data_IF_856885919161
#
_entry.id   IF_856885919161
#
_cell.length_a   1.000
_cell.length_b   1.000
_cell.length_c   1.000
_cell.angle_alpha   90.00
_cell.angle_beta   90.00
_cell.angle_gamma   90.00
#
_symmetry.space_group_name_H-M   'P 1'
#
loop_
_entity.id
_entity.type
_entity.pdbx_description
1 polymer ?
#
# COMPACT_ATOMS: atom_id res chain seq x y z
N UNK A 1 8.38 -25.01 42.28
CA UNK A 1 8.25 -23.48 42.09
C UNK A 1 8.83 -23.34 40.84
N UNK A 2 10.11 -24.00 40.20
CA UNK A 2 11.05 -23.24 38.92
C UNK A 2 10.41 -24.50 37.86
N UNK A 3 9.56 -25.61 38.09
CA UNK A 3 9.50 -26.05 36.96
C UNK A 3 8.22 -25.48 36.21
N UNK A 4 7.16 -25.33 37.13
CA UNK A 4 6.21 -24.45 36.49
C UNK A 4 6.15 -22.66 35.56
N UNK A 5 7.51 -22.42 36.15
CA UNK A 5 7.79 -20.95 34.73
C UNK A 5 8.25 -21.16 34.01
N UNK A 6 9.20 -22.26 33.55
CA UNK A 6 9.56 -22.95 32.44
C UNK A 6 8.46 -23.19 31.75
N UNK A 7 7.18 -24.48 32.14
CA UNK A 7 6.25 -24.67 31.86
C UNK A 7 5.69 -23.54 30.95
N UNK A 8 5.00 -22.66 31.69
CA UNK A 8 4.44 -21.51 31.48
C UNK A 8 5.48 -20.52 30.18
N UNK A 9 6.52 -20.53 30.49
CA UNK A 9 7.38 -19.79 29.16
C UNK A 9 7.37 -20.51 27.88
N UNK A 10 7.61 -21.84 28.25
CA UNK A 10 7.14 -22.78 26.98
C UNK A 10 5.99 -22.19 25.63
N UNK A 11 4.89 -22.35 27.63
CA UNK A 11 3.53 -22.05 26.42
C UNK A 11 3.19 -21.20 25.48
N UNK A 12 4.17 -20.02 26.17
CA UNK A 12 3.68 -18.74 26.05
C UNK A 12 4.69 -18.55 24.54
N UNK A 13 5.92 -19.05 24.52
CA UNK A 13 6.66 -19.03 23.30
C UNK A 13 5.95 -20.05 22.17
N UNK A 14 5.62 -21.21 22.10
CA UNK A 14 4.45 -21.66 21.64
C UNK A 14 3.38 -20.90 20.80
N UNK A 15 2.71 -20.05 21.83
CA UNK A 15 1.32 -19.34 21.61
C UNK A 15 2.01 -18.20 19.83
N UNK A 16 3.15 -17.70 20.91
CA UNK A 16 4.20 -16.40 19.91
C UNK A 16 4.21 -17.28 18.64
N UNK A 17 4.84 -18.23 18.63
CA UNK A 17 4.87 -18.95 17.26
C UNK A 17 4.18 -19.08 16.64
N UNK A 18 2.82 -19.84 16.85
CA UNK A 18 1.34 -20.06 16.33
C UNK A 18 0.86 -18.79 15.57
N UNK A 19 0.95 -17.75 16.43
CA UNK A 19 0.64 -16.54 16.07
C UNK A 19 1.45 -16.16 15.31
N UNK A 20 2.87 -16.22 15.18
CA UNK A 20 3.33 -15.37 13.95
C UNK A 20 3.14 -15.88 12.44
N UNK A 21 2.99 -17.60 12.75
CA UNK A 21 2.95 -18.48 11.47
C UNK A 21 1.34 -18.15 10.87
N UNK A 22 0.24 -18.09 11.51
CA UNK A 22 -0.92 -17.73 11.16
C UNK A 22 -1.09 -15.75 10.58
N UNK A 23 0.18 -14.80 11.11
CA UNK A 23 -0.22 -13.98 10.39
C UNK A 23 0.72 -14.18 9.50
N UNK A 24 1.82 -15.13 9.26
CA UNK A 24 2.37 -15.23 7.53
C UNK A 24 1.80 -15.70 6.69
N UNK A 25 0.83 -16.67 7.18
CA UNK A 25 -0.17 -17.48 6.42
C UNK A 25 -1.33 -16.62 6.19
N UNK A 26 -1.83 -15.72 6.67
CA UNK A 26 -2.76 -14.11 6.61
C UNK A 26 -2.31 -13.13 5.52
N UNK A 27 -0.77 -13.34 4.85
CA UNK A 27 -0.34 -12.40 4.22
C UNK A 27 -0.08 -11.02 4.59
N UNK A 28 -0.59 -10.88 6.10
CA UNK A 28 -0.26 -9.51 6.88
C UNK A 28 1.15 -8.99 6.87
N UNK A 29 2.79 -9.93 6.61
CA UNK A 29 3.69 -10.04 6.61
C UNK A 29 4.57 -8.54 6.09
N UNK A 30 3.85 -8.31 4.76
CA UNK A 30 4.22 -7.56 3.83
C UNK A 30 4.06 -6.23 4.53
N UNK A 31 2.62 -5.95 4.85
CA UNK A 31 2.22 -4.71 5.73
C UNK A 31 3.20 -4.32 6.82
N UNK A 32 3.27 -5.03 7.46
CA UNK A 32 4.19 -5.06 8.97
C UNK A 32 5.61 -4.58 8.35
N UNK A 33 6.18 -5.48 7.04
CA UNK A 33 7.13 -5.38 6.70
C UNK A 33 7.82 -3.44 6.12
N UNK A 34 6.31 -3.24 5.86
CA UNK A 34 6.44 -2.40 5.17
C UNK A 34 6.08 -0.64 6.21
N UNK A 35 5.33 -1.09 6.90
CA UNK A 35 4.89 -0.26 8.48
C UNK A 35 6.68 0.05 9.24
N UNK A 36 7.36 -1.50 9.41
CA UNK A 36 9.16 -1.56 10.12
C UNK A 36 9.96 -0.93 9.23
N UNK A 37 9.97 -0.91 8.20
CA UNK A 37 10.85 0.03 7.14
C UNK A 37 10.06 1.24 7.16
N UNK A 38 9.07 1.57 7.61
CA UNK A 38 8.42 3.43 7.81
C UNK A 38 9.20 3.99 8.90
N UNK A 39 8.98 3.14 9.81
CA UNK A 39 9.58 3.54 11.43
C UNK A 39 10.71 3.51 11.29
N UNK A 40 11.63 3.19 10.42
CA UNK A 40 13.27 2.84 10.68
C UNK A 40 13.64 4.07 9.87
N UNK A 41 12.87 4.47 8.74
CA UNK A 41 13.26 4.87 8.02
C UNK A 41 12.79 7.06 8.35
N UNK A 42 11.53 7.00 9.71
CA UNK A 42 11.43 8.07 10.41
C UNK A 42 12.35 7.67 11.28
N UNK A 43 12.80 7.29 12.02
CA UNK A 43 13.93 7.41 13.32
C UNK A 43 14.75 7.83 12.80
N UNK A 44 15.59 7.17 11.47
CA UNK A 44 16.67 7.65 10.55
C UNK A 44 16.54 9.41 10.34
N UNK A 45 15.70 9.93 10.05
CA UNK A 45 15.03 10.96 9.31
C UNK A 45 15.62 12.16 10.33
N UNK A 46 14.44 11.65 11.89
CA UNK A 46 15.18 12.03 13.24
C UNK A 46 16.15 12.16 14.02
N UNK A 47 16.81 11.49 13.64
CA UNK A 47 18.45 11.68 13.82
C UNK A 47 19.13 12.38 13.29
N UNK A 48 19.33 12.50 12.19
CA UNK A 48 19.37 13.39 10.87
C UNK A 48 19.29 14.74 11.14
N UNK A 49 18.80 14.87 11.93
CA UNK A 49 17.81 16.04 11.89
C UNK A 49 17.11 17.10 11.13
N UNK A 50 17.06 16.47 9.69
CA UNK A 50 15.84 16.76 8.52
C UNK A 50 14.22 16.61 9.51
N UNK A 51 14.11 17.54 9.66
CA UNK A 51 12.81 18.24 10.14
C UNK A 51 11.84 18.56 9.32
N UNK A 52 12.36 18.61 8.10
CA UNK A 52 11.91 18.66 6.57
C UNK A 52 10.61 17.13 6.20
N UNK A 53 10.21 16.87 6.64
CA UNK A 53 8.99 15.90 6.43
C UNK A 53 8.63 16.20 4.96
N UNK A 54 9.24 15.53 3.94
CA UNK A 54 8.70 15.85 2.55
C UNK A 54 7.23 15.45 3.09
N UNK A 55 6.07 16.76 2.41
CA UNK A 55 4.67 16.55 2.49
C UNK A 55 4.35 15.83 2.15
N UNK A 56 4.98 15.46 0.24
CA UNK A 56 4.69 14.39 -0.38
C UNK A 56 5.67 13.59 -0.79
N UNK A 57 5.96 12.19 -1.31
CA UNK A 57 6.94 11.45 -1.94
C UNK A 57 7.21 12.35 -3.12
N UNK A 58 8.25 12.18 -3.79
CA UNK A 58 9.54 12.40 -5.57
C UNK A 58 7.52 12.00 -6.18
N UNK A 59 8.02 12.72 -7.16
CA UNK A 59 6.30 12.50 -8.15
C UNK A 59 7.19 11.11 -9.28
N UNK A 60 7.88 11.19 -9.41
CA UNK A 60 9.02 9.61 -10.17
C UNK A 60 8.92 8.53 -8.90
N UNK A 61 8.41 8.66 -7.76
CA UNK A 61 8.29 7.49 -6.85
C UNK A 61 7.00 7.11 -7.02
N UNK A 62 5.88 7.83 -7.17
CA UNK A 62 4.45 8.54 -7.39
C UNK A 62 4.13 7.76 -8.61
N UNK A 63 4.54 8.19 -9.86
CA UNK A 63 4.66 7.53 -11.08
C UNK A 63 5.00 6.16 -11.12
N UNK A 64 6.11 5.58 -10.53
CA UNK A 64 7.06 4.06 -11.05
C UNK A 64 5.39 3.15 -10.29
N UNK A 65 5.25 3.79 -8.87
CA UNK A 65 4.63 2.52 -8.06
C UNK A 65 2.93 2.68 -8.84
N UNK A 66 2.58 3.64 -9.23
CA UNK A 66 1.25 4.29 -9.99
C UNK A 66 1.15 3.30 -11.59
N UNK A 67 2.09 3.13 -11.92
CA UNK A 67 2.51 2.00 -13.09
C UNK A 67 2.20 0.97 -12.83
N UNK A 68 3.43 0.40 -11.72
CA UNK A 68 3.24 -1.11 -11.32
C UNK A 68 1.94 -0.87 -10.90
N UNK A 69 1.48 -0.88 -10.09
CA UNK A 69 0.47 -1.03 -9.45
C UNK A 69 -1.20 -1.19 -10.66
N UNK A 70 -1.23 -0.17 -11.34
CA UNK A 70 -1.99 -0.37 -12.67
C UNK A 70 -1.70 -1.16 -13.02
N UNK A 71 -0.61 -2.08 -13.51
CA UNK A 71 -0.41 -3.03 -14.27
C UNK A 71 -0.65 -4.56 -13.57
N UNK A 72 -0.13 -4.27 -12.49
CA UNK A 72 -0.98 -5.65 -11.27
C UNK A 72 -2.59 -5.21 -11.30
N UNK A 73 -2.81 -4.49 -11.04
CA UNK A 73 -4.34 -4.86 -10.98
C UNK A 73 -5.41 -4.79 -12.64
N UNK A 74 -5.23 -4.02 -13.63
CA UNK A 74 -5.28 -4.97 -14.73
C UNK A 74 -5.14 -5.98 -15.12
N UNK A 75 -3.90 -6.75 -14.92
CA UNK A 75 -3.56 -8.24 -15.31
C UNK A 75 -4.41 -9.86 -14.77
N UNK A 76 -5.50 -9.06 -13.74
CA UNK A 76 -6.14 -9.88 -13.56
C UNK A 76 -6.01 -11.41 -12.73
N UNK A 77 -6.72 -12.49 -12.49
CA UNK A 77 -6.22 -13.56 -11.62
C UNK A 77 -5.84 -13.81 -10.74
N UNK A 78 -6.09 -12.84 -9.78
CA UNK A 78 -5.79 -12.62 -8.62
C UNK A 78 -6.90 -13.13 -7.82
N UNK A 79 -6.46 -14.03 -6.60
CA UNK A 79 -7.02 -14.58 -5.47
C UNK A 79 -8.11 -13.07 -4.56
N UNK A 80 -9.16 -13.08 -4.21
CA UNK A 80 -9.88 -12.14 -3.77
C UNK A 80 -9.71 -11.41 -2.99
N UNK A 81 -8.60 -11.98 -1.81
CA UNK A 81 -8.16 -10.99 -0.89
C UNK A 81 -6.78 -10.50 -1.42
N UNK A 82 -6.28 -10.86 -2.20
CA UNK A 82 -5.02 -10.34 -2.81
C UNK A 82 -5.38 -8.89 -3.60
N UNK A 83 -6.22 -8.94 -4.16
CA UNK A 83 -7.14 -8.33 -5.52
C UNK A 83 -7.78 -6.78 -4.80
N UNK A 84 -8.63 -7.06 -3.69
CA UNK A 84 -8.99 -6.17 -3.12
C UNK A 84 -7.71 -5.47 -2.19
N UNK A 85 -6.45 -5.73 -1.83
CA UNK A 85 -5.07 -5.21 -1.31
C UNK A 85 -4.77 -4.32 -2.74
N UNK A 86 -4.81 -4.67 -3.62
CA UNK A 86 -3.93 -4.34 -4.93
C UNK A 86 -5.18 -3.38 -5.24
N UNK A 87 -6.25 -2.95 -5.12
CA UNK A 87 -7.68 -2.08 -5.24
C UNK A 87 -7.32 -0.78 -4.55
N UNK A 88 -7.20 -1.13 -3.28
CA UNK A 88 -7.38 -0.14 -1.77
C UNK A 88 -5.55 0.77 -2.22
N UNK A 89 -4.77 -0.29 -2.60
CA UNK A 89 -3.00 0.07 -2.31
C UNK A 89 -3.20 0.94 -3.79
N UNK A 90 -3.89 0.91 -5.05
CA UNK A 90 -3.83 1.43 -6.58
C UNK A 90 -4.92 2.47 -6.16
N UNK A 91 -6.04 2.67 -5.84
CA UNK A 91 -6.88 3.78 -5.66
C UNK A 91 -6.31 5.18 -4.49
N UNK A 92 -5.51 4.71 -3.32
CA UNK A 92 -4.41 5.35 -2.64
C UNK A 92 -3.46 6.06 -3.73
N UNK A 93 -2.57 5.43 -4.59
CA UNK A 93 -1.57 6.00 -5.50
C UNK A 93 -1.85 6.71 -6.52
N UNK A 94 -3.12 6.05 -7.04
CA UNK A 94 -3.77 7.17 -8.22
C UNK A 94 -4.28 8.39 -7.29
N UNK A 95 -4.76 8.46 -6.28
CA UNK A 95 -5.34 9.70 -5.43
C UNK A 95 -4.06 10.57 -5.18
N UNK A 96 -3.13 10.53 -5.23
CA UNK A 96 -1.56 10.89 -4.83
C UNK A 96 -1.17 11.21 -5.77
N UNK A 97 -1.18 10.59 -6.94
CA UNK A 97 -0.76 11.40 -8.13
C UNK A 97 -1.36 12.23 -8.81
N UNK A 98 -3.15 12.55 -8.69
CA UNK A 98 -4.19 12.83 -9.22
C UNK A 98 -3.77 14.48 -8.41
N UNK A 99 -3.60 14.54 -7.00
CA UNK A 99 -3.42 15.53 -6.03
C UNK A 99 -2.33 16.43 -6.53
N UNK A 100 -0.97 15.62 -6.70
CA UNK A 100 0.36 15.86 -7.25
C UNK A 100 0.03 16.68 -8.62
N UNK A 101 -0.68 16.41 -9.52
CA UNK A 101 -0.69 16.73 -10.72
C UNK A 101 -1.78 17.68 -11.32
N UNK A 102 -2.21 18.27 -9.67
CA UNK A 102 -3.45 19.43 -9.21
C UNK A 102 -4.92 18.94 -10.10
N UNK A 103 -5.11 17.41 -10.36
CA UNK A 103 -6.44 17.10 -10.84
C UNK A 103 -7.32 16.72 -9.53
N UNK A 104 -8.46 17.49 -9.00
CA UNK A 104 -9.25 17.17 -8.51
C UNK A 104 -9.78 15.98 -8.32
N UNK A 105 -10.06 15.09 -7.16
CA UNK A 105 -10.53 13.67 -7.50
C UNK A 105 -11.75 13.01 -6.15
N UNK A 106 -12.37 12.41 -6.48
CA UNK A 106 -12.83 12.15 -5.43
C UNK A 106 -12.93 10.15 -4.44
N UNK A 107 -11.74 9.56 -5.20
CA UNK A 107 -11.50 8.08 -4.62
C UNK A 107 -11.03 7.86 -3.41
N UNK A 108 -11.30 8.97 -2.28
CA UNK A 108 -10.92 8.83 -0.93
C UNK A 108 -12.65 9.01 -0.33
N UNK A 109 -13.82 9.74 -1.00
CA UNK A 109 -15.07 9.48 -0.61
C UNK A 109 -15.92 9.12 -0.90
N UNK A 110 -15.83 7.71 -2.51
CA UNK A 110 -16.70 7.40 -2.83
C UNK A 110 -16.75 5.97 -2.23
N UNK A 111 -17.84 5.36 -2.12
CA UNK A 111 -17.64 3.93 -1.19
C UNK A 111 -17.64 2.81 -2.76
N UNK A 112 -17.39 2.12 -2.43
CA UNK A 112 -16.81 0.72 -3.37
C UNK A 112 -18.00 0.26 -4.24
N UNK A 113 -18.05 0.76 -5.50
CA UNK A 113 -19.03 0.37 -6.92
C UNK A 113 -18.71 0.95 -7.59
N UNK A 114 -20.00 1.20 -8.87
CA UNK A 114 -19.69 1.86 -10.09
C UNK A 114 -19.32 3.06 -9.84
N UNK A 115 -19.84 3.95 -9.10
CA UNK A 115 -19.42 5.42 -9.21
C UNK A 115 -18.22 5.10 -8.58
N UNK A 116 -17.18 4.30 -7.82
CA UNK A 116 -15.86 4.78 -7.47
C UNK A 116 -14.99 4.29 -8.58
N UNK A 117 -15.43 3.04 -9.62
CA UNK A 117 -15.39 2.54 -10.56
C UNK A 117 -15.18 3.92 -11.73
N UNK A 118 -16.08 4.45 -12.10
CA UNK A 118 -15.91 5.56 -12.86
C UNK A 118 -15.08 6.42 -12.88
N UNK A 119 -14.97 6.53 -11.79
CA UNK A 119 -13.83 7.84 -10.93
C UNK A 119 -12.74 7.56 -10.77
N UNK A 120 -12.24 6.34 -10.88
CA UNK A 120 -11.01 5.95 -11.22
C UNK A 120 -11.00 5.83 -12.42
N UNK A 121 -11.61 5.14 -13.16
CA UNK A 121 -11.46 5.35 -15.17
C UNK A 121 -11.28 7.13 -15.67
N UNK A 122 -11.72 8.28 -14.87
CA UNK A 122 -11.66 9.49 -15.09
C UNK A 122 -10.41 9.61 -14.88
N UNK A 123 -10.10 9.77 -13.84
CA UNK A 123 -8.52 9.73 -12.93
C UNK A 123 -7.55 9.28 -13.83
N UNK A 124 -7.62 8.01 -14.18
CA UNK A 124 -7.07 7.43 -14.93
C UNK A 124 -6.36 8.23 -16.21
N UNK A 125 -7.40 8.58 -16.79
CA UNK A 125 -7.44 9.18 -18.52
C UNK A 125 -6.74 10.48 -18.11
N UNK A 126 -7.16 10.91 -16.81
CA UNK A 126 -6.52 12.54 -16.72
C UNK A 126 -4.54 12.03 -16.43
N UNK A 127 -4.49 11.31 -15.89
CA UNK A 127 -3.16 10.99 -15.20
C UNK A 127 -2.16 10.50 -17.13
N UNK A 128 -2.91 9.94 -17.89
CA UNK A 128 -2.25 9.80 -19.31
C UNK A 128 -1.92 10.86 -19.79
N UNK A 129 -3.13 11.55 -19.67
CA UNK A 129 -2.90 13.32 -20.15
C UNK A 129 -1.67 13.72 -19.66
N UNK A 130 -1.65 13.89 -18.43
CA UNK A 130 -0.14 14.25 -17.47
C UNK A 130 1.04 13.21 -17.55
N UNK A 131 0.47 12.34 -18.93
CA UNK A 131 2.31 11.24 -18.79
C UNK A 131 2.46 10.53 -17.76
N UNK A 132 1.48 10.06 -16.82
CA UNK A 132 1.98 9.64 -15.40
C UNK A 132 1.68 7.75 -15.74
N UNK A 133 0.55 8.08 -16.89
CA UNK A 133 0.18 6.32 -16.74
C UNK A 133 0.33 6.42 -18.78
N UNK A 134 0.34 5.23 -19.06
CA UNK A 134 1.08 4.97 -20.40
C UNK A 134 -0.69 5.17 -20.82
N UNK A 135 -0.51 5.40 -22.03
CA UNK A 135 -2.46 5.42 -22.92
C UNK A 135 -2.85 3.78 -23.04
N UNK A 136 -3.77 3.32 -22.71
CA UNK A 136 -4.40 2.39 -23.20
C UNK A 136 -4.32 1.22 -23.90
N UNK A 137 -3.91 1.97 -25.14
CA UNK A 137 -3.44 1.02 -26.36
C UNK A 137 -1.95 1.40 -26.75
N UNK A 138 -1.08 1.25 -25.76
CA UNK A 138 0.14 1.38 -26.01
C UNK A 138 1.20 -0.35 -25.38
N UNK A 139 0.20 -1.48 -25.61
CA UNK A 139 0.69 -2.67 -24.79
C UNK A 139 0.69 -3.03 -26.42
#
# INVERSE_FOLDING_TARGET
MRSWLVTVGALLLALALVRLACAALRGDISEWRSARAAARRRKRARRLGADVVPLHRPIEQVGADLRRLHAAFHRGGMRFAKYEGCRLAYDRVLGEAAEMAGCPHLLAVLAPGAELDRERERVEWLLVQHGLLPPPYAA
#
